data_IF_133477838626
#
_entry.id   IF_133477838626
#
_cell.length_a   1.000
_cell.length_b   1.000
_cell.length_c   1.000
_cell.angle_alpha   90.00
_cell.angle_beta   90.00
_cell.angle_gamma   90.00
#
_symmetry.space_group_name_H-M   'P 1'
#
loop_
_entity.id
_entity.type
_entity.pdbx_description
1 polymer ?
#
# COMPACT_ATOMS: atom_id res chain seq x y z
N UNK A 1 15.88 -10.89 -0.29
CA UNK A 1 15.03 -10.02 -0.90
C UNK A 1 15.34 -9.03 -2.33
N UNK A 2 14.80 -9.27 -3.25
CA UNK A 2 15.04 -8.82 -4.28
C UNK A 2 14.25 -7.58 -4.30
N UNK A 3 15.23 -6.44 -4.27
CA UNK A 3 14.57 -5.16 -4.21
C UNK A 3 14.51 -4.54 -5.40
N UNK A 4 14.09 -5.06 -6.57
CA UNK A 4 14.05 -4.56 -7.71
C UNK A 4 13.13 -3.73 -8.01
N UNK A 5 12.76 -2.49 -9.13
CA UNK A 5 12.24 -1.31 -9.51
C UNK A 5 10.61 -1.63 -9.16
N UNK A 6 10.08 -2.92 -9.31
CA UNK A 6 8.55 -2.92 -9.00
C UNK A 6 8.02 -3.01 -7.28
N UNK A 7 9.14 -3.93 -6.64
CA UNK A 7 8.54 -3.84 -5.15
C UNK A 7 8.86 -2.51 -4.78
N UNK A 8 9.78 -1.07 -4.81
CA UNK A 8 10.07 0.02 -5.04
C UNK A 8 9.46 0.61 -5.05
N UNK A 9 8.43 0.68 -6.39
CA UNK A 9 7.11 1.37 -6.80
C UNK A 9 5.89 0.55 -5.88
N UNK A 10 5.79 -0.75 -5.80
CA UNK A 10 4.68 -0.45 -4.14
C UNK A 10 4.82 -0.30 -3.04
N UNK A 11 5.90 -0.17 -2.41
CA UNK A 11 6.69 0.27 -1.33
C UNK A 11 6.30 1.84 -1.06
N UNK A 12 6.74 3.03 -2.15
CA UNK A 12 6.23 4.13 -2.11
C UNK A 12 4.73 4.54 -2.09
N UNK A 13 3.80 3.58 -3.11
CA UNK A 13 2.36 3.45 -3.49
C UNK A 13 2.05 3.71 -1.57
N UNK A 14 2.38 2.36 -0.90
CA UNK A 14 2.14 1.76 0.60
C UNK A 14 2.23 3.41 1.15
N UNK A 15 3.06 3.97 1.19
CA UNK A 15 4.02 5.43 1.95
C UNK A 15 2.68 6.29 1.46
N UNK A 16 2.42 6.19 0.35
CA UNK A 16 1.77 7.65 -0.16
C UNK A 16 0.27 7.27 0.45
N UNK A 17 -0.31 5.70 0.29
CA UNK A 17 -1.71 5.44 1.27
C UNK A 17 -1.90 5.65 2.12
N UNK A 18 -0.53 5.52 3.53
CA UNK A 18 -0.88 5.79 4.50
C UNK A 18 -0.91 6.96 4.97
N UNK A 19 -0.30 8.05 3.82
CA UNK A 19 -0.14 9.70 4.42
C UNK A 19 -1.63 10.31 3.98
N UNK A 20 -1.95 9.73 2.73
CA UNK A 20 -3.55 10.32 2.62
C UNK A 20 -5.03 9.55 2.90
N UNK A 21 -4.66 8.53 3.77
CA UNK A 21 -5.78 7.61 4.78
C UNK A 21 -6.43 7.38 3.56
N UNK A 22 -6.10 7.26 1.98
CA UNK A 22 -7.47 6.50 1.25
C UNK A 22 -6.45 5.57 0.00
N UNK A 23 -7.04 4.30 0.04
CA UNK A 23 -6.04 3.67 -1.30
C UNK A 23 -6.89 4.24 -2.81
N UNK A 24 -7.73 5.32 -2.98
CA UNK A 24 -8.26 5.83 -3.51
C UNK A 24 -7.22 7.29 -4.12
N UNK A 25 -6.77 7.69 -2.82
CA UNK A 25 -5.89 9.08 -3.26
C UNK A 25 -4.85 8.71 -3.31
N UNK A 26 -4.07 7.34 -2.83
CA UNK A 26 -2.51 6.67 -3.16
C UNK A 26 -2.87 6.41 -4.71
N UNK A 27 -3.51 6.08 -5.39
CA UNK A 27 -3.56 5.61 -6.86
C UNK A 27 -3.76 6.68 -7.62
N UNK A 28 -4.49 7.93 -7.57
CA UNK A 28 -4.55 8.87 -8.27
C UNK A 28 -3.32 9.75 -7.84
N UNK A 29 -2.86 10.01 -6.81
CA UNK A 29 -1.19 10.40 -6.83
C UNK A 29 -0.24 9.79 -7.74
N UNK A 30 -0.22 8.46 -8.12
CA UNK A 30 0.51 7.69 -8.71
C UNK A 30 0.05 7.46 -10.11
N UNK A 31 -0.62 7.78 -10.27
CA UNK A 31 -1.45 8.26 -11.77
C UNK A 31 -1.92 6.85 -12.47
N UNK A 32 -2.28 6.17 -11.37
CA UNK A 32 -3.06 4.37 -11.69
C UNK A 32 -4.40 4.30 -11.17
N UNK A 33 -5.00 3.12 -11.67
CA UNK A 33 -6.35 2.48 -11.38
C UNK A 33 -6.41 2.54 -9.56
N UNK A 34 -7.48 2.49 -9.37
CA UNK A 34 -7.90 1.97 -8.16
C UNK A 34 -7.78 0.66 -8.09
N UNK A 35 -8.03 -0.19 -9.05
CA UNK A 35 -7.85 -2.09 -8.80
C UNK A 35 -6.25 -2.13 -9.51
N UNK A 36 -5.33 -1.25 -10.05
CA UNK A 36 -4.08 -1.70 -9.98
C UNK A 36 -3.02 -1.28 -8.63
N UNK A 37 -3.56 -0.34 -8.01
CA UNK A 37 -3.41 -0.02 -6.64
C UNK A 37 -3.48 -1.44 -5.32
N UNK A 38 -4.39 -1.45 -5.73
CA UNK A 38 -5.17 -2.62 -4.72
C UNK A 38 -4.43 -4.13 -5.17
N UNK A 39 -4.30 -3.76 -6.59
CA UNK A 39 -3.56 -5.31 -6.59
C UNK A 39 -2.09 -5.25 -5.93
N UNK A 40 -1.41 -4.51 -6.75
CA UNK A 40 -0.11 -3.79 -5.92
C UNK A 40 0.57 -4.09 -4.65
N UNK A 41 -0.55 -3.40 -3.98
CA UNK A 41 -0.27 -3.36 -2.15
C UNK A 41 -0.85 -4.92 -1.82
N UNK A 42 -2.19 -5.90 -2.58
CA UNK A 42 -2.24 -7.14 -2.38
C UNK A 42 -1.01 -8.01 -2.53
N UNK A 43 -0.51 -7.58 -3.44
CA UNK A 43 0.68 -8.47 -3.87
C UNK A 43 2.06 -8.57 -3.06
N UNK A 44 2.04 -6.87 -2.64
CA UNK A 44 3.05 -6.87 -1.49
C UNK A 44 2.78 -7.49 -0.30
N UNK A 45 1.45 -7.43 0.46
CA UNK A 45 1.13 -8.22 1.51
C UNK A 45 1.21 -9.50 1.54
N UNK A 46 0.62 -10.21 0.32
CA UNK A 46 1.06 -11.61 0.23
C UNK A 46 2.72 -12.56 0.28
N UNK A 47 3.67 -11.15 -0.52
CA UNK A 47 5.08 -11.44 -0.09
C UNK A 47 5.32 -11.17 1.43
N UNK A 48 5.22 -10.23 1.91
CA UNK A 48 5.30 -10.12 3.84
C UNK A 48 4.88 -11.49 4.56
N UNK A 49 3.43 -11.54 3.64
CA UNK A 49 2.84 -12.70 4.64
C UNK A 49 2.03 -12.31 5.79
N UNK A 50 1.60 -11.38 5.75
CA UNK A 50 0.43 -10.28 6.21
C UNK A 50 0.21 -8.90 6.16
N UNK A 51 -1.21 -8.86 6.54
CA UNK A 51 -1.92 -7.48 6.02
C UNK A 51 -0.69 -6.04 6.89
N UNK A 52 -0.79 -5.03 5.59
CA UNK A 52 -0.16 -3.93 6.06
C UNK A 52 -0.77 -2.48 5.94
N UNK A 53 -2.38 -2.86 5.37
CA UNK A 53 -3.37 -1.84 5.58
C UNK A 53 -4.68 -2.73 6.16
N UNK A 54 -5.64 -1.44 6.54
CA UNK A 54 -6.88 -1.93 7.21
C UNK A 54 -7.87 -0.71 7.51
N UNK A 55 -8.66 -1.42 6.96
CA UNK A 55 -9.74 -0.31 6.81
C UNK A 55 -10.42 0.39 8.06
N UNK A 56 -10.59 1.24 7.97
CA UNK A 56 -11.52 1.84 9.19
C UNK A 56 -12.69 2.73 8.69
N UNK A 57 -13.39 3.42 9.64
CA UNK A 57 -14.35 4.16 8.99
C UNK A 57 -14.25 5.65 8.34
N UNK A 58 -12.60 5.73 8.65
CA UNK A 58 -12.12 6.96 8.45
C UNK A 58 -11.29 7.12 6.97
N UNK A 59 -11.59 5.74 6.97
CA UNK A 59 -10.61 5.32 5.28
C UNK A 59 -9.63 4.27 5.76
N UNK A 60 -8.14 3.97 5.36
CA UNK A 60 -7.23 2.79 5.66
C UNK A 60 -6.24 3.41 6.71
N UNK A 61 -5.66 2.54 7.31
CA UNK A 61 -4.78 3.03 8.67
C UNK A 61 -3.64 1.93 8.37
N UNK A 62 -2.17 2.16 8.46
CA UNK A 62 -1.78 0.78 8.70
C UNK A 62 -2.10 -0.33 9.74
N UNK A 63 -1.64 -1.43 9.51
CA UNK A 63 -1.53 -2.36 10.26
C UNK A 63 -0.82 -2.39 11.45
N UNK A 64 -0.24 -3.51 12.33
CA UNK A 64 0.85 -3.11 12.85
C UNK A 64 2.07 -3.73 12.45
N UNK A 65 2.22 -4.31 11.31
CA UNK A 65 3.13 -4.91 10.14
C UNK A 65 3.58 -3.35 9.46
N UNK A 66 2.29 -3.13 8.88
CA UNK A 66 2.37 -1.76 7.98
C UNK A 66 3.26 -0.78 9.07
N UNK A 67 3.04 -0.58 10.03
CA UNK A 67 3.27 0.57 10.83
C UNK A 67 4.78 0.13 10.89
N UNK A 68 4.93 -0.82 11.31
CA UNK A 68 7.07 -1.52 11.19
C UNK A 68 7.50 -0.96 9.91
N UNK A 69 6.72 -1.11 8.63
CA UNK A 69 7.25 -0.69 7.47
C UNK A 69 7.51 0.53 7.21
N UNK A 70 6.50 1.66 7.62
CA UNK A 70 5.89 2.69 7.69
C UNK A 70 7.27 3.63 7.69
#
# INVERSE_FOLDING_TARGET
MNLNRYDLISLRLFVSVVELGSLTLGAKEFGISLAAASKRISEMEAHVGQALLVRSKKGVVPSPAGQAMY
#
